data_IF_989358451325
#
_entry.id   IF_989358451325
#
_cell.length_a   1.000
_cell.length_b   1.000
_cell.length_c   1.000
_cell.angle_alpha   90.00
_cell.angle_beta   90.00
_cell.angle_gamma   90.00
#
_symmetry.space_group_name_H-M   'P 1'
#
loop_
_entity.id
_entity.type
_entity.pdbx_description
1 polymer ?
#
# COMPACT_ATOMS: atom_id res chain seq x y z
N UNK A 1 29.26 27.37 34.06
CA UNK A 1 30.26 28.16 35.35
C UNK A 1 31.13 26.96 36.15
N UNK A 2 32.24 26.67 36.49
CA UNK A 2 32.80 25.58 36.97
C UNK A 2 34.00 25.96 37.74
N UNK A 3 33.67 25.37 38.70
CA UNK A 3 34.69 25.55 39.98
C UNK A 3 35.80 23.92 40.22
N UNK A 4 36.86 24.72 40.15
CA UNK A 4 38.07 23.52 41.21
C UNK A 4 38.55 23.62 41.89
N UNK A 5 37.96 22.56 43.35
CA UNK A 5 38.85 22.95 44.39
C UNK A 5 39.65 22.10 44.74
N UNK A 6 41.02 22.28 45.56
CA UNK A 6 42.39 21.70 45.96
C UNK A 6 42.79 21.92 46.51
N UNK A 7 43.46 20.79 47.17
CA UNK A 7 44.09 21.25 48.76
C UNK A 7 45.61 21.37 48.44
N UNK A 8 46.66 22.19 49.30
CA UNK A 8 47.92 22.09 49.18
C UNK A 8 49.03 21.45 49.71
N UNK A 9 48.44 20.19 50.00
CA UNK A 9 49.21 18.96 50.76
C UNK A 9 50.06 18.17 49.50
N UNK A 10 51.25 17.66 50.02
CA UNK A 10 52.22 17.41 48.98
C UNK A 10 51.41 15.57 48.47
N UNK A 11 50.71 15.33 49.32
CA UNK A 11 50.36 13.75 49.20
C UNK A 11 49.11 13.20 48.18
N UNK A 12 48.58 15.37 48.33
CA UNK A 12 47.63 14.94 46.70
C UNK A 12 47.92 15.75 45.81
N UNK A 13 49.56 15.98 45.66
CA UNK A 13 49.34 16.76 44.17
C UNK A 13 49.16 15.87 42.96
N UNK A 14 49.06 15.43 42.94
CA UNK A 14 48.36 13.97 41.77
C UNK A 14 47.40 14.66 41.35
N UNK A 15 46.26 14.20 42.72
CA UNK A 15 44.66 14.44 42.43
C UNK A 15 44.65 15.99 41.93
N UNK A 16 45.31 17.15 43.14
CA UNK A 16 45.01 18.45 42.57
C UNK A 16 45.84 18.75 41.47
N UNK A 17 46.71 18.22 40.62
CA UNK A 17 47.37 18.69 39.37
C UNK A 17 46.59 18.25 38.17
N UNK A 18 45.42 16.97 38.55
CA UNK A 18 44.58 15.97 37.64
C UNK A 18 43.02 17.14 37.47
N UNK A 19 42.64 17.52 38.96
CA UNK A 19 41.77 18.51 38.56
C UNK A 19 42.02 19.59 37.98
N UNK A 20 43.17 20.45 37.86
CA UNK A 20 43.91 21.66 37.25
C UNK A 20 44.07 21.44 36.13
N UNK A 21 44.20 20.27 35.26
CA UNK A 21 44.28 19.82 34.01
C UNK A 21 42.75 19.82 33.09
N UNK A 22 42.14 19.05 34.07
CA UNK A 22 40.50 18.93 33.45
C UNK A 22 40.08 20.31 33.58
N UNK A 23 40.35 21.48 34.81
CA UNK A 23 39.30 22.21 34.37
C UNK A 23 39.97 23.64 33.35
N UNK A 24 41.39 23.32 33.07
CA UNK A 24 42.09 23.69 31.82
C UNK A 24 41.31 23.27 30.90
N UNK A 25 41.09 21.95 30.38
CA UNK A 25 40.20 21.94 29.16
C UNK A 25 39.04 21.99 29.29
N UNK A 26 38.33 22.41 30.47
CA UNK A 26 36.64 22.91 30.26
C UNK A 26 36.71 24.18 30.12
N UNK A 27 37.75 24.96 30.00
CA UNK A 27 37.44 26.81 29.64
C UNK A 27 37.58 26.15 28.18
N UNK A 28 38.40 25.70 27.47
CA UNK A 28 37.95 25.33 25.71
C UNK A 28 36.93 24.80 24.86
N UNK A 29 35.70 24.48 25.99
CA UNK A 29 34.56 23.70 25.95
C UNK A 29 33.38 24.83 25.42
N UNK A 30 33.84 25.06 24.39
CA UNK A 30 32.38 25.68 23.71
C UNK A 30 30.88 24.87 24.01
N UNK A 31 29.82 25.72 24.81
CA UNK A 31 28.79 25.27 24.83
C UNK A 31 27.45 25.79 24.03
N UNK A 32 26.46 25.67 23.40
CA UNK A 32 25.77 26.48 22.98
C UNK A 32 24.49 26.67 23.72
N UNK A 33 23.74 27.00 24.23
CA UNK A 33 23.16 27.70 25.02
C UNK A 33 21.34 27.68 24.27
N UNK A 34 20.41 26.07 25.10
CA UNK A 34 19.22 26.58 24.22
C UNK A 34 18.39 27.08 24.80
N UNK A 35 17.64 27.88 24.47
CA UNK A 35 16.95 28.02 25.32
C UNK A 35 15.38 27.66 24.93
N UNK A 36 15.24 26.74 25.82
CA UNK A 36 13.80 26.06 26.21
C UNK A 36 12.74 26.43 25.82
N UNK A 37 11.96 27.03 25.32
CA UNK A 37 10.73 27.51 25.30
C UNK A 37 10.16 26.81 25.82
N UNK A 38 9.14 26.62 26.30
CA UNK A 38 8.11 26.11 27.16
C UNK A 38 7.39 25.57 25.92
N UNK A 39 7.01 24.06 25.50
CA UNK A 39 6.55 23.38 24.07
C UNK A 39 4.87 23.92 24.10
N UNK A 40 4.42 24.15 24.99
CA UNK A 40 3.33 24.77 24.97
C UNK A 40 2.84 26.42 24.69
N UNK A 41 4.06 27.29 25.13
CA UNK A 41 4.50 28.69 24.59
C UNK A 41 4.76 28.82 22.85
N UNK A 42 5.45 27.75 22.56
CA UNK A 42 5.61 27.20 20.61
C UNK A 42 4.45 27.29 20.23
N UNK A 43 3.78 25.96 20.54
CA UNK A 43 2.65 25.62 20.08
C UNK A 43 1.76 26.74 20.32
N UNK A 44 1.47 27.56 21.00
CA UNK A 44 0.13 28.60 21.49
C UNK A 44 0.69 29.74 20.15
N UNK A 45 1.94 30.23 19.98
CA UNK A 45 2.62 31.16 18.73
C UNK A 45 2.24 30.90 17.83
N UNK A 46 3.01 29.52 17.46
CA UNK A 46 2.14 29.00 16.13
C UNK A 46 0.85 28.85 15.66
N UNK A 47 0.70 28.78 16.27
CA UNK A 47 -1.83 28.26 16.00
C UNK A 47 -2.02 29.96 15.91
N UNK A 48 -1.26 30.80 16.85
CA UNK A 48 -1.72 32.02 16.72
C UNK A 48 -1.04 32.55 15.32
N UNK A 49 -0.28 32.52 14.83
CA UNK A 49 0.21 33.25 14.01
C UNK A 49 -0.56 32.15 12.33
N UNK A 50 -0.91 30.79 12.77
CA UNK A 50 -1.69 30.64 11.83
C UNK A 50 -3.43 30.70 11.69
N UNK A 51 -3.79 30.97 13.11
CA UNK A 51 -4.90 32.04 13.37
C UNK A 51 -5.13 33.12 12.54
N UNK A 52 -4.01 34.19 12.30
CA UNK A 52 -4.00 35.27 11.85
C UNK A 52 -3.41 35.49 10.38
N UNK A 53 -2.81 34.11 10.00
CA UNK A 53 -2.74 33.91 8.37
C UNK A 53 -4.36 33.32 7.77
N UNK A 54 -5.46 32.78 8.20
CA UNK A 54 -5.91 32.21 8.25
C UNK A 54 -7.54 33.26 8.23
N UNK A 55 -7.07 34.03 9.32
CA UNK A 55 -8.18 35.44 8.69
C UNK A 55 -7.69 36.60 8.13
N UNK A 56 -6.58 36.61 7.59
CA UNK A 56 -6.42 37.52 6.43
C UNK A 56 -6.60 36.72 5.28
N UNK A 57 -6.19 35.65 5.65
CA UNK A 57 -6.42 35.04 4.08
C UNK A 57 -8.43 34.87 3.10
N UNK A 58 -8.98 34.76 4.94
CA UNK A 58 -10.82 34.99 5.10
C UNK A 58 -11.50 36.11 4.24
N UNK A 59 -10.42 37.56 5.40
CA UNK A 59 -10.91 38.68 4.49
C UNK A 59 -10.39 38.92 3.66
N UNK A 60 -9.42 38.63 2.94
CA UNK A 60 -9.39 39.22 1.44
C UNK A 60 -9.67 38.01 -0.07
N UNK A 61 -10.36 37.07 0.80
CA UNK A 61 -11.27 35.77 0.17
C UNK A 61 -12.62 36.27 -0.11
N UNK A 62 -13.12 37.23 -1.07
CA UNK A 62 -14.49 37.63 -1.31
C UNK A 62 -15.60 36.18 -0.90
N UNK A 63 -16.63 36.24 -0.39
CA UNK A 63 -17.70 35.60 -0.06
C UNK A 63 -18.17 35.12 -1.46
N UNK A 64 -18.70 34.02 -1.70
CA UNK A 64 -19.81 33.75 -2.91
C UNK A 64 -20.85 34.51 -2.85
N UNK A 65 -21.44 35.39 -1.63
CA UNK A 65 -22.53 36.47 -1.12
C UNK A 65 -21.92 37.66 -1.98
N UNK A 66 -20.99 38.02 -2.10
CA UNK A 66 -20.60 39.38 -2.40
C UNK A 66 -19.95 39.37 -4.16
N UNK A 67 -20.37 38.13 -4.54
CA UNK A 67 -19.80 38.48 -6.02
C UNK A 67 -20.69 38.17 -7.13
N UNK A 68 -20.62 39.12 -8.23
CA UNK A 68 -21.63 39.01 -9.01
C UNK A 68 -22.12 37.64 -9.99
N UNK A 69 -23.30 38.15 -10.46
CA UNK A 69 -23.33 36.46 -11.07
C UNK A 69 -22.37 36.11 -11.56
N UNK A 70 -21.86 37.09 -13.02
CA UNK A 70 -20.58 36.82 -13.77
C UNK A 70 -19.45 36.43 -13.44
N UNK A 71 -19.37 36.83 -12.23
CA UNK A 71 -17.80 36.62 -11.61
C UNK A 71 -18.08 35.47 -10.95
N UNK A 72 -19.14 34.66 -10.37
CA UNK A 72 -19.48 33.41 -10.16
C UNK A 72 -19.35 32.06 -10.94
N UNK A 73 -20.34 33.18 -12.30
CA UNK A 73 -20.08 31.68 -13.71
C UNK A 73 -18.54 31.80 -14.23
N UNK A 74 -17.34 32.70 -14.08
CA UNK A 74 -15.95 32.53 -14.51
C UNK A 74 -15.31 31.87 -13.49
N UNK A 75 -15.80 32.11 -12.25
CA UNK A 75 -14.80 31.36 -11.23
C UNK A 75 -15.40 29.26 -11.34
N UNK A 76 -16.66 29.50 -11.42
CA UNK A 76 -17.18 28.07 -12.36
C UNK A 76 -16.29 27.91 -13.30
N UNK A 77 -16.79 28.56 -13.78
CA UNK A 77 -16.02 27.74 -15.22
C UNK A 77 -14.54 27.77 -15.33
N UNK A 78 -13.85 27.72 -14.57
CA UNK A 78 -12.66 27.40 -14.44
C UNK A 78 -12.22 26.53 -13.64
N UNK A 79 -13.10 26.20 -12.66
CA UNK A 79 -13.35 25.62 -11.19
C UNK A 79 -13.15 24.44 -12.36
N UNK A 80 -14.66 23.98 -13.11
CA UNK A 80 -14.59 22.91 -14.10
C UNK A 80 -14.06 22.34 -15.17
N UNK A 81 -13.26 23.18 -15.55
CA UNK A 81 -11.84 23.03 -16.51
C UNK A 81 -10.94 22.26 -15.88
N UNK A 82 -10.33 22.61 -15.04
CA UNK A 82 -9.74 22.42 -13.63
C UNK A 82 -10.00 21.23 -13.18
N UNK A 83 -11.18 20.51 -13.00
CA UNK A 83 -11.81 19.32 -12.47
C UNK A 83 -11.57 18.28 -13.54
N UNK A 84 -12.40 19.10 -14.86
CA UNK A 84 -11.54 18.03 -16.15
C UNK A 84 -10.28 17.60 -16.47
N UNK A 85 -9.07 18.51 -16.25
CA UNK A 85 -8.23 18.18 -16.69
C UNK A 85 -7.55 17.29 -15.56
N UNK A 86 -8.15 17.20 -14.32
CA UNK A 86 -7.79 16.02 -13.13
C UNK A 86 -8.30 15.04 -13.63
N UNK A 87 -9.30 14.73 -14.26
CA UNK A 87 -10.33 13.77 -14.27
C UNK A 87 -9.94 13.22 -14.95
N UNK A 88 -9.09 13.92 -16.31
CA UNK A 88 -8.39 12.82 -17.51
C UNK A 88 -7.04 12.38 -17.15
N UNK A 89 -6.24 13.03 -15.67
CA UNK A 89 -5.55 12.43 -15.62
C UNK A 89 -5.06 10.86 -14.93
N UNK A 90 -6.75 11.49 -13.90
CA UNK A 90 -6.62 10.27 -13.52
C UNK A 90 -6.77 8.83 -14.18
N UNK A 91 -7.93 8.97 -15.21
CA UNK A 91 -8.43 8.44 -15.93
C UNK A 91 -7.23 7.69 -16.79
N UNK A 92 -6.09 8.25 -17.46
CA UNK A 92 -5.23 8.06 -17.82
C UNK A 92 -4.18 7.27 -17.16
N UNK A 93 -3.96 7.54 -15.86
CA UNK A 93 -3.01 6.85 -14.86
C UNK A 93 -4.03 5.33 -14.53
N UNK A 94 -5.45 4.89 -14.68
CA UNK A 94 -5.92 4.21 -14.08
C UNK A 94 -5.93 3.43 -15.42
N UNK A 95 -6.10 3.69 -16.52
CA UNK A 95 -5.77 2.75 -18.15
C UNK A 95 -4.36 2.74 -17.99
N UNK A 96 -3.37 3.53 -17.57
CA UNK A 96 -2.07 2.98 -17.38
C UNK A 96 -1.31 1.49 -16.76
N UNK A 97 -2.56 1.56 -15.13
CA UNK A 97 -2.56 0.83 -14.27
C UNK A 97 -3.05 -0.99 -14.74
N UNK A 98 -4.22 -0.32 -15.46
CA UNK A 98 -4.95 -1.78 -16.35
C UNK A 98 -4.40 -2.50 -17.30
N UNK A 99 -3.62 -1.70 -17.80
CA UNK A 99 -2.39 -2.13 -18.90
C UNK A 99 -1.16 -2.75 -18.54
N UNK A 100 -0.72 -2.27 -17.20
CA UNK A 100 0.65 -3.04 -16.46
C UNK A 100 0.35 -3.81 -15.82
N UNK A 101 -1.25 -4.42 -15.41
CA UNK A 101 -2.06 -5.58 -14.54
C UNK A 101 -2.22 -6.58 -15.84
N UNK A 102 -2.72 -6.06 -16.82
CA UNK A 102 -2.71 -7.35 -17.93
C UNK A 102 -1.76 -7.61 -18.46
N UNK A 103 -0.40 -6.85 -18.78
CA UNK A 103 0.77 -6.83 -19.44
C UNK A 103 1.57 -8.45 -18.20
N UNK A 104 1.79 -7.91 -16.93
CA UNK A 104 2.06 -8.92 -15.94
C UNK A 104 1.20 -10.05 -16.28
N UNK A 105 -0.27 -10.13 -16.10
CA UNK A 105 -1.00 -11.13 -15.83
C UNK A 105 -0.47 -12.09 -17.49
N UNK A 106 -0.59 -11.31 -18.59
CA UNK A 106 -0.05 -12.34 -19.19
C UNK A 106 1.28 -13.26 -19.76
N UNK A 107 2.12 -12.09 -18.95
CA UNK A 107 3.34 -12.59 -19.19
C UNK A 107 3.82 -13.73 -17.76
N UNK A 108 2.95 -13.46 -16.66
CA UNK A 108 2.52 -15.06 -15.67
C UNK A 108 1.86 -16.13 -16.60
N UNK A 109 0.86 -15.64 -17.51
CA UNK A 109 0.57 -16.72 -18.09
C UNK A 109 1.59 -17.26 -19.12
N UNK A 110 2.36 -16.83 -19.70
CA UNK A 110 3.66 -17.14 -20.28
C UNK A 110 4.77 -18.37 -19.70
N UNK A 111 4.61 -17.55 -18.41
CA UNK A 111 5.54 -18.12 -17.76
C UNK A 111 4.89 -19.93 -17.22
N UNK A 112 4.12 -19.90 -16.66
CA UNK A 112 3.30 -21.27 -16.35
C UNK A 112 3.27 -22.04 -17.54
N UNK A 113 2.85 -21.53 -18.64
CA UNK A 113 3.08 -22.23 -19.96
C UNK A 113 4.21 -23.10 -19.85
N UNK A 114 5.08 -22.19 -20.08
CA UNK A 114 6.43 -22.93 -19.87
C UNK A 114 6.77 -23.38 -19.38
N UNK A 115 6.59 -23.49 -17.97
CA UNK A 115 6.79 -24.64 -16.79
C UNK A 115 6.30 -25.80 -16.92
N UNK A 116 4.61 -25.27 -17.66
CA UNK A 116 4.12 -27.17 -17.79
C UNK A 116 5.23 -27.77 -19.07
N UNK A 117 5.18 -27.02 -20.37
CA UNK A 117 5.94 -27.46 -21.31
C UNK A 117 7.15 -28.16 -20.64
N UNK A 118 8.12 -27.88 -19.82
CA UNK A 118 8.97 -27.98 -19.04
C UNK A 118 9.08 -29.34 -18.61
N UNK A 119 8.01 -29.17 -17.56
CA UNK A 119 7.26 -30.73 -16.49
C UNK A 119 6.71 -31.30 -17.65
N UNK A 120 5.95 -31.87 -18.67
CA UNK A 120 5.57 -32.40 -19.88
C UNK A 120 7.17 -32.76 -20.00
N UNK A 121 8.31 -32.29 -20.68
CA UNK A 121 9.29 -32.87 -20.90
C UNK A 121 10.03 -33.30 -20.03
N UNK A 122 10.33 -33.63 -19.00
CA UNK A 122 10.76 -33.88 -17.70
C UNK A 122 10.34 -35.34 -17.59
N UNK A 123 8.62 -35.49 -17.23
CA UNK A 123 7.99 -36.00 -17.58
C UNK A 123 7.99 -37.00 -18.80
N UNK A 124 8.01 -37.15 -19.94
CA UNK A 124 8.01 -37.80 -21.32
C UNK A 124 9.94 -38.67 -21.27
N UNK A 125 10.78 -37.49 -20.24
CA UNK A 125 11.86 -38.27 -20.06
C UNK A 125 12.03 -39.68 -19.09
N UNK A 126 11.25 -38.98 -17.92
CA UNK A 126 11.37 -39.89 -16.79
C UNK A 126 10.37 -40.81 -17.14
N UNK A 127 9.19 -40.75 -17.39
CA UNK A 127 8.37 -41.93 -17.99
C UNK A 127 8.50 -42.36 -19.71
N UNK A 128 9.33 -42.37 -20.09
CA UNK A 128 9.67 -43.54 -20.90
C UNK A 128 9.96 -44.82 -20.78
N UNK A 129 8.47 -45.33 -20.49
CA UNK A 129 7.79 -46.47 -20.45
C UNK A 129 6.87 -46.65 -19.20
N UNK A 130 5.81 -45.57 -18.92
CA UNK A 130 4.75 -46.07 -18.13
C UNK A 130 3.31 -46.87 -19.53
N UNK A 131 3.22 -48.10 -18.96
CA UNK A 131 2.35 -48.91 -19.92
C UNK A 131 0.94 -48.22 -19.59
N UNK A 132 0.29 -48.14 -20.99
CA UNK A 132 -1.16 -47.60 -21.58
C UNK A 132 -2.03 -48.25 -20.08
N UNK A 133 -1.94 -49.22 -19.33
CA UNK A 133 -2.51 -49.91 -18.21
C UNK A 133 -2.95 -49.01 -17.31
N UNK A 134 -1.69 -47.93 -16.61
CA UNK A 134 -1.67 -47.39 -15.58
C UNK A 134 -1.97 -46.03 -15.76
N UNK A 135 -1.63 -45.39 -17.19
CA UNK A 135 -2.61 -43.90 -17.71
C UNK A 135 -4.13 -44.33 -17.79
N UNK A 136 -5.02 -45.24 -18.16
CA UNK A 136 -5.89 -45.86 -18.00
C UNK A 136 -6.85 -45.38 -16.18
N UNK A 137 -5.92 -46.02 -15.63
CA UNK A 137 -6.11 -45.86 -14.27
C UNK A 137 -6.26 -44.50 -13.60
N UNK A 138 -5.21 -43.90 -14.08
CA UNK A 138 -4.69 -42.34 -13.68
C UNK A 138 -6.21 -41.68 -13.86
N UNK A 139 -6.45 -41.60 -15.57
CA UNK A 139 -7.43 -40.81 -16.29
C UNK A 139 -8.81 -41.40 -15.18
N UNK A 140 -9.31 -42.47 -15.42
CA UNK A 140 -10.20 -43.10 -14.51
C UNK A 140 -10.66 -42.30 -12.90
N UNK A 141 -9.48 -42.27 -12.33
CA UNK A 141 -9.26 -41.79 -11.10
C UNK A 141 -9.18 -39.99 -10.94
N UNK A 142 -9.16 -39.28 -12.16
CA UNK A 142 -9.30 -38.05 -12.63
C UNK A 142 -11.03 -37.78 -12.83
N UNK A 143 -11.19 -38.53 -13.55
CA UNK A 143 -12.75 -38.28 -13.41
C UNK A 143 -13.60 -38.40 -12.80
N UNK A 144 -13.17 -39.75 -12.02
CA UNK A 144 -14.10 -39.71 -10.76
C UNK A 144 -14.09 -38.39 -9.82
N UNK A 145 -12.89 -37.75 -9.49
CA UNK A 145 -12.49 -36.14 -8.80
C UNK A 145 -13.02 -35.16 -9.62
N UNK A 146 -13.40 -34.84 -10.64
CA UNK A 146 -14.23 -33.76 -11.35
C UNK A 146 -15.44 -34.25 -11.37
N UNK A 147 -16.31 -35.49 -10.77
CA UNK A 147 -17.13 -35.53 -10.58
C UNK A 147 -18.53 -35.68 -11.95
N UNK A 148 -17.46 -35.98 -12.86
CA UNK A 148 -18.04 -35.60 -14.38
C UNK A 148 -18.45 -37.39 -15.04
N UNK A 149 -19.31 -38.08 -13.60
CA UNK A 149 -20.01 -39.32 -14.15
C UNK A 149 -20.86 -39.29 -14.55
N UNK A 150 -21.20 -39.26 -16.14
CA UNK A 150 -21.90 -39.40 -17.28
C UNK A 150 -23.02 -40.10 -17.03
N UNK A 151 -23.30 -41.41 -15.99
CA UNK A 151 -24.18 -41.99 -15.92
C UNK A 151 -25.39 -41.48 -14.94
N UNK A 152 -24.84 -40.31 -13.82
CA UNK A 152 -26.21 -39.99 -13.42
C UNK A 152 -26.96 -38.92 -14.30
N UNK A 153 -26.38 -38.54 -14.82
CA UNK A 153 -26.59 -37.14 -15.87
C UNK A 153 -27.95 -38.01 -16.43
N UNK A 154 -27.91 -39.41 -17.28
CA UNK A 154 -28.74 -39.73 -18.08
C UNK A 154 -29.88 -40.06 -16.93
N UNK A 155 -29.83 -41.15 -15.85
CA UNK A 155 -30.39 -41.46 -14.87
C UNK A 155 -31.96 -40.18 -14.34
N UNK A 156 -31.44 -38.75 -13.74
CA UNK A 156 -31.98 -37.83 -13.25
C UNK A 156 -33.11 -37.43 -14.63
N UNK A 157 -32.66 -37.48 -16.35
CA UNK A 157 -33.38 -36.92 -17.24
C UNK A 157 -34.64 -37.87 -17.70
N UNK A 158 -34.20 -39.34 -16.86
CA UNK A 158 -35.18 -40.18 -17.43
C UNK A 158 -36.52 -40.36 -16.31
N UNK A 159 -36.17 -40.40 -15.04
CA UNK A 159 -36.78 -39.91 -13.58
C UNK A 159 -37.94 -38.75 -14.18
N UNK A 160 -37.01 -37.55 -14.31
CA UNK A 160 -38.17 -36.17 -14.24
C UNK A 160 -39.12 -36.06 -15.49
N UNK A 161 -38.75 -36.77 -16.34
CA UNK A 161 -39.47 -37.45 -18.02
C UNK A 161 -40.86 -38.24 -17.34
N UNK A 162 -40.53 -39.12 -16.49
CA UNK A 162 -41.62 -40.18 -15.92
C UNK A 162 -42.45 -39.69 -14.88
N UNK A 163 -41.71 -38.72 -13.81
CA UNK A 163 -42.51 -37.38 -12.92
C UNK A 163 -43.59 -36.83 -14.02
N UNK A 164 -43.60 -35.92 -14.89
CA UNK A 164 -43.89 -35.13 -15.46
C UNK A 164 -45.12 -36.03 -16.51
N UNK A 165 -45.05 -37.11 -17.10
CA UNK A 165 -45.87 -37.83 -17.55
C UNK A 165 -47.08 -38.14 -17.01
N UNK A 166 -46.59 -38.30 -15.68
CA UNK A 166 -47.79 -39.11 -14.52
C UNK A 166 -48.78 -37.66 -14.12
N UNK A 167 -47.92 -36.67 -14.02
CA UNK A 167 -48.91 -35.33 -13.42
C UNK A 167 -49.92 -34.79 -14.69
N UNK A 168 -49.76 -35.40 -16.06
CA UNK A 168 -50.51 -34.71 -17.59
C UNK A 168 -51.69 -35.74 -17.30
N UNK A 169 -51.55 -37.09 -16.42
CA UNK A 169 -53.46 -38.05 -16.73
C UNK A 169 -53.55 -37.74 -15.69
N UNK A 170 -53.81 -37.21 -14.91
CA UNK A 170 -54.84 -37.08 -13.22
C UNK A 170 -55.40 -35.28 -13.64
N UNK A 171 -55.48 -34.83 -14.54
CA UNK A 171 -56.77 -33.58 -14.65
C UNK A 171 -57.13 -34.01 -16.15
#
# INVERSE_FOLDING_TARGET
>A
MMIATITADEENFQESLSTLKYANRMKDLQTEPIVIEESASKMIKELEEELTRLKSAMKTSRRPSDLNQSELEAILEAKMSEIELLTQDYEERLAQELRKSAALKKKLEENFDQLLAEELEKVKKEKGGISNSSLIQLRSELDFLRGENQFLRVRKTTIIKKIWSRTKQTE
#
